data_IF_233584334833
#
_entry.id   IF_233584334833
#
_cell.length_a   1.000
_cell.length_b   1.000
_cell.length_c   1.000
_cell.angle_alpha   90.00
_cell.angle_beta   90.00
_cell.angle_gamma   90.00
#
_symmetry.space_group_name_H-M   'P 1'
#
loop_
_entity.id
_entity.type
_entity.pdbx_description
1 polymer ?
#
# COMPACT_ATOMS: atom_id res chain seq x y z
N UNK A 1 -25.61 32.22 5.83
CA UNK A 1 -25.24 30.74 5.72
C UNK A 1 -24.81 29.76 4.64
N UNK A 2 -23.40 29.65 4.40
CA UNK A 2 -22.86 29.03 3.57
C UNK A 2 -22.51 27.64 4.87
N UNK A 3 -24.01 26.91 4.69
CA UNK A 3 -23.61 25.59 5.88
C UNK A 3 -22.52 24.68 4.81
N UNK A 4 -21.20 24.78 5.08
CA UNK A 4 -20.04 23.59 4.68
C UNK A 4 -20.92 22.14 5.32
N UNK A 5 -21.13 21.56 5.14
CA UNK A 5 -21.33 19.96 5.21
C UNK A 5 -19.78 19.46 5.76
N UNK A 6 -19.35 19.10 6.86
CA UNK A 6 -18.66 18.73 7.27
C UNK A 6 -18.11 17.36 7.04
N UNK A 7 -17.79 16.80 5.93
CA UNK A 7 -17.20 15.81 4.94
C UNK A 7 -16.01 15.23 6.01
N UNK A 8 -16.22 14.27 7.13
CA UNK A 8 -15.73 13.44 7.83
C UNK A 8 -14.84 12.06 7.30
N UNK A 9 -13.87 12.26 7.10
CA UNK A 9 -13.37 10.62 6.68
C UNK A 9 -12.41 9.82 7.90
N UNK A 10 -13.52 8.50 8.12
CA UNK A 10 -12.51 7.85 9.48
C UNK A 10 -12.10 6.96 8.66
N UNK A 11 -10.51 6.83 9.21
CA UNK A 11 -9.07 5.94 9.02
C UNK A 11 -8.97 4.61 10.17
N UNK A 12 -8.46 3.73 9.69
CA UNK A 12 -7.71 2.66 10.17
C UNK A 12 -6.69 3.46 10.80
N UNK A 13 -5.91 2.89 11.90
CA UNK A 13 -4.41 3.82 12.50
C UNK A 13 -3.29 3.84 11.67
N UNK A 14 -3.13 3.00 10.92
CA UNK A 14 -2.17 2.85 9.50
C UNK A 14 -2.16 3.17 8.47
N UNK A 15 -3.93 3.62 8.03
CA UNK A 15 -4.16 4.58 7.00
C UNK A 15 -4.20 6.03 7.13
N UNK A 16 -4.55 6.49 8.11
CA UNK A 16 -4.48 7.86 9.40
C UNK A 16 -3.07 8.09 9.58
N UNK A 17 -2.03 7.45 9.49
CA UNK A 17 -0.52 7.40 9.45
C UNK A 17 -0.02 7.64 8.33
N UNK A 18 -0.31 6.77 6.97
CA UNK A 18 0.15 7.42 6.17
C UNK A 18 -0.69 8.20 4.99
N UNK A 19 -1.57 8.93 5.65
CA UNK A 19 -2.41 9.74 5.32
C UNK A 19 -1.32 11.37 4.59
N UNK A 20 -0.75 11.28 5.34
CA UNK A 20 0.16 12.85 5.05
C UNK A 20 0.57 12.71 3.85
N UNK A 21 1.93 11.50 3.87
CA UNK A 21 2.35 10.93 2.22
C UNK A 21 1.66 10.83 1.25
N UNK A 22 0.16 10.21 1.41
CA UNK A 22 -0.63 10.01 0.12
C UNK A 22 -0.82 11.32 -0.06
N UNK A 23 -1.21 12.35 0.71
CA UNK A 23 -1.69 13.59 0.87
C UNK A 23 -0.17 14.71 -0.28
N UNK A 24 0.47 14.42 0.16
CA UNK A 24 1.91 15.00 -0.04
C UNK A 24 2.28 14.43 -1.38
N UNK A 25 2.22 13.43 -2.06
CA UNK A 25 1.78 13.37 -3.74
C UNK A 25 0.85 13.90 -4.22
N UNK A 26 -0.08 14.13 -3.68
CA UNK A 26 -1.67 14.88 -4.46
C UNK A 26 -0.90 16.21 -4.81
N UNK A 27 -0.05 16.93 -3.80
CA UNK A 27 0.27 18.03 -3.81
C UNK A 27 1.43 17.97 -4.93
N UNK A 28 2.71 17.10 -4.76
CA UNK A 28 4.05 17.44 -5.32
C UNK A 28 3.77 16.67 -6.83
N UNK A 29 3.17 15.66 -6.52
CA UNK A 29 3.20 14.08 -7.81
C UNK A 29 3.80 13.19 -7.34
N UNK A 30 5.01 13.14 -6.33
CA UNK A 30 5.84 11.79 -6.30
C UNK A 30 6.10 11.90 -4.86
N UNK A 31 6.10 10.53 -4.16
CA UNK A 31 6.52 10.40 -2.45
C UNK A 31 8.05 10.73 -2.50
N UNK A 32 7.61 11.40 -0.78
CA UNK A 32 9.11 11.44 -0.67
C UNK A 32 9.95 10.31 0.23
N UNK A 33 9.12 9.10 0.46
CA UNK A 33 9.70 7.98 0.64
C UNK A 33 8.16 6.89 0.44
N UNK A 34 8.62 5.77 0.30
CA UNK A 34 8.11 3.91 0.63
C UNK A 34 8.35 3.62 1.20
N UNK A 35 7.76 3.24 2.43
CA UNK A 35 8.55 1.78 2.87
C UNK A 35 7.57 0.68 2.57
N UNK A 36 7.99 -0.59 3.24
CA UNK A 36 7.16 -1.82 2.96
C UNK A 36 6.37 -1.70 4.23
N UNK A 37 6.06 -1.18 5.73
CA UNK A 37 5.39 -0.73 6.24
C UNK A 37 4.22 0.65 5.60
N UNK A 38 4.65 1.02 5.08
CA UNK A 38 3.43 1.95 4.29
C UNK A 38 3.21 2.07 3.12
N UNK A 39 3.44 0.80 2.16
CA UNK A 39 3.03 0.36 0.91
C UNK A 39 1.88 -0.11 0.84
N UNK A 40 1.81 -1.13 2.40
CA UNK A 40 -0.04 -1.63 1.74
C UNK A 40 -0.73 -0.84 2.88
N UNK A 41 -0.43 0.27 3.44
CA UNK A 41 -1.68 1.43 3.91
C UNK A 41 -1.92 2.42 2.51
N UNK A 42 -0.67 2.86 2.28
CA UNK A 42 -1.29 3.73 0.83
C UNK A 42 -1.65 3.06 -0.07
N UNK A 43 -2.13 1.57 -0.63
CA UNK A 43 -2.35 0.84 -1.89
C UNK A 43 -3.74 0.92 -1.34
N UNK A 44 -4.22 0.97 0.00
CA UNK A 44 -5.50 0.91 0.71
C UNK A 44 -6.15 2.20 0.48
N UNK A 45 -5.39 3.28 1.00
CA UNK A 45 -6.07 4.98 0.30
C UNK A 45 -5.95 5.07 -1.03
N UNK A 46 -5.02 4.04 -2.46
CA UNK A 46 -5.54 4.63 -2.89
C UNK A 46 -7.00 4.02 -3.83
N UNK A 47 -6.95 2.82 -3.51
CA UNK A 47 -8.07 1.57 -3.80
C UNK A 47 -9.12 2.70 -3.31
N UNK A 48 -9.54 3.13 -1.82
CA UNK A 48 -10.39 3.85 -1.44
C UNK A 48 -10.93 5.23 -1.98
N UNK A 49 -10.00 5.72 -2.08
CA UNK A 49 -10.05 7.34 -2.98
C UNK A 49 -10.17 7.31 -4.24
N UNK A 50 -9.84 6.33 -4.93
CA UNK A 50 -9.87 5.93 -6.22
C UNK A 50 -8.60 6.89 -7.28
N UNK A 51 -7.30 6.40 -6.41
CA UNK A 51 -6.18 7.39 -7.03
C UNK A 51 -5.67 6.39 -7.86
N UNK A 52 -5.57 5.84 -9.17
CA UNK A 52 -4.49 5.16 -10.09
C UNK A 52 -3.63 5.80 -9.79
N UNK A 53 -2.82 6.67 -9.78
CA UNK A 53 -1.47 7.01 -10.23
C UNK A 53 -0.48 6.31 -8.65
N UNK A 54 -1.44 6.72 -7.55
CA UNK A 54 -0.63 6.44 -6.47
C UNK A 54 -0.49 4.93 -5.95
N UNK A 55 -2.03 3.93 -6.87
CA UNK A 55 -1.94 2.74 -6.67
C UNK A 55 -0.70 2.02 -7.37
N UNK A 56 -0.73 2.41 -9.02
CA UNK A 56 0.30 1.64 -10.03
C UNK A 56 1.70 1.79 -9.20
N UNK A 57 2.19 2.73 -8.74
CA UNK A 57 3.51 3.52 -8.16
C UNK A 57 3.62 2.49 -6.82
N UNK A 58 2.76 2.37 -5.77
CA UNK A 58 2.68 1.66 -4.39
C UNK A 58 3.11 0.04 -4.95
N UNK A 59 2.21 -0.11 -6.11
CA UNK A 59 1.87 -1.68 -6.24
C UNK A 59 3.34 -1.69 -7.03
N UNK A 60 4.59 -1.10 -8.25
CA UNK A 60 5.50 -1.29 -8.51
C UNK A 60 6.77 -1.08 -7.04
N UNK A 61 6.61 -0.33 -6.30
CA UNK A 61 7.39 -0.19 -4.72
C UNK A 61 7.63 -1.51 -4.43
N UNK A 62 5.79 -2.45 -3.97
CA UNK A 62 5.93 -3.36 -3.53
C UNK A 62 6.71 -4.52 -4.19
N UNK A 63 6.68 -4.68 -5.54
CA UNK A 63 7.12 -5.76 -6.41
C UNK A 63 8.45 -5.73 -6.66
N UNK A 64 9.18 -4.58 -6.13
CA UNK A 64 10.80 -4.16 -6.19
C UNK A 64 11.12 -4.29 -5.01
N UNK A 65 10.02 -4.29 -3.46
CA UNK A 65 10.84 -4.44 -2.43
C UNK A 65 10.59 -6.10 -2.22
N UNK A 66 10.11 -6.84 -2.89
CA UNK A 66 9.60 -8.48 -2.81
C UNK A 66 11.03 -8.78 -2.48
N UNK A 67 11.55 -9.11 -1.13
CA UNK A 67 12.63 -10.30 -0.31
C UNK A 67 11.90 -10.88 0.51
N UNK A 68 13.14 -11.82 0.81
CA UNK A 68 12.75 -13.04 1.89
C UNK A 68 12.14 -12.50 3.39
N UNK A 69 12.97 -11.33 3.73
CA UNK A 69 11.90 -10.57 4.93
C UNK A 69 10.52 -9.93 4.78
N UNK A 70 10.41 -9.47 3.45
CA UNK A 70 9.21 -8.97 3.07
C UNK A 70 7.88 -9.31 2.40
N UNK A 71 8.52 -10.68 1.89
CA UNK A 71 7.17 -11.79 1.41
C UNK A 71 6.37 -12.13 2.59
N UNK A 72 6.64 -12.04 3.27
CA UNK A 72 5.34 -12.89 4.23
C UNK A 72 4.23 -11.88 4.79
N UNK A 73 4.78 -10.56 4.58
CA UNK A 73 3.78 -9.18 4.59
C UNK A 73 3.17 -9.07 3.15
N UNK A 74 3.60 -8.91 2.50
CA UNK A 74 3.11 -9.41 0.68
C UNK A 74 2.46 -10.21 0.27
N UNK A 75 2.45 -11.67 1.20
CA UNK A 75 1.77 -12.25 1.01
C UNK A 75 0.13 -12.35 1.57
N UNK A 76 0.55 -11.95 2.72
CA UNK A 76 -0.95 -11.57 3.58
C UNK A 76 -1.20 -10.89 2.87
N UNK A 77 -0.95 -9.19 2.27
CA UNK A 77 -1.80 -8.14 2.23
C UNK A 77 -2.02 -8.27 0.62
N UNK A 78 -0.83 -9.26 -0.30
CA UNK A 78 -1.55 -9.25 -1.99
C UNK A 78 -3.11 -9.97 -1.37
N UNK A 79 -3.18 -10.94 -0.59
CA UNK A 79 -4.39 -11.53 -0.49
C UNK A 79 -5.38 -11.09 -0.43
N UNK A 80 -5.38 -9.85 0.43
CA UNK A 80 -6.44 -9.04 0.59
C UNK A 80 -6.95 -7.55 -0.46
N UNK A 81 -5.70 -7.19 -1.11
CA UNK A 81 -6.12 -6.56 -1.89
C UNK A 81 -6.29 -7.37 -3.47
N UNK A 82 -6.39 -8.98 -3.65
CA UNK A 82 -6.01 -9.70 -4.82
C UNK A 82 -5.40 -9.16 -6.20
N UNK A 83 -3.83 -8.64 -5.28
CA UNK A 83 -2.59 -8.56 -5.94
C UNK A 83 -1.58 -10.06 -6.12
N UNK A 84 -2.66 -11.30 -7.01
CA UNK A 84 -2.42 -12.35 -7.42
C UNK A 84 -0.63 -12.35 -7.87
N UNK A 85 0.06 -11.30 -9.13
CA UNK A 85 1.51 -11.61 -9.20
C UNK A 85 2.72 -11.31 -8.22
N UNK A 86 1.77 -10.53 -7.09
CA UNK A 86 2.56 -10.25 -6.03
C UNK A 86 2.61 -11.51 -4.95
N UNK A 87 1.21 -11.75 -5.08
CA UNK A 87 1.31 -13.35 -3.81
C UNK A 87 2.27 -14.39 -4.54
N UNK A 88 1.71 -14.36 -5.67
CA UNK A 88 2.10 -15.71 -6.34
C UNK A 88 4.33 -15.63 -6.17
N UNK A 89 5.00 -14.38 -6.67
CA UNK A 89 5.90 -14.41 -5.88
C UNK A 89 6.76 -14.69 -4.50
N UNK A 90 5.34 -13.68 -3.68
CA UNK A 90 5.60 -13.74 -1.87
C UNK A 90 5.33 -15.01 -1.40
N UNK A 91 4.56 -16.15 -2.25
CA UNK A 91 4.14 -17.05 -1.64
C UNK A 91 5.57 -18.35 -2.05
N UNK A 92 6.31 -17.90 -3.24
CA UNK A 92 7.54 -19.04 -4.00
C UNK A 92 8.24 -18.52 -2.84
N UNK A 93 8.69 -17.80 -2.46
CA UNK A 93 9.91 -16.99 -1.22
C UNK A 93 9.87 -17.47 -0.35
N UNK A 94 8.16 -17.45 0.43
CA UNK A 94 7.95 -18.21 1.83
C UNK A 94 8.14 -19.49 1.81
N UNK A 95 8.52 -20.04 0.59
CA UNK A 95 7.81 -21.68 0.14
C UNK A 95 9.32 -22.09 0.37
N UNK A 96 10.43 -21.77 -0.04
CA UNK A 96 12.00 -21.91 -0.55
C UNK A 96 12.34 -21.91 1.32
N UNK A 97 11.51 -20.81 2.52
CA UNK A 97 12.67 -20.52 3.17
C UNK A 97 12.31 -22.32 4.21
N UNK A 98 11.12 -22.43 4.09
CA UNK A 98 11.02 -23.48 4.61
C UNK A 98 11.29 -24.51 4.50
N UNK A 99 11.64 -25.21 3.38
CA UNK A 99 12.72 -25.83 2.82
C UNK A 99 14.02 -26.10 3.45
N UNK A 100 14.41 -25.32 4.32
CA UNK A 100 15.76 -25.04 4.35
C UNK A 100 15.71 -25.51 5.71
#
# INVERSE_FOLDING_TARGET
>A
DTGLSQATLELEASAADSMPSFLDYLYTGEFSEISSLSASALLSLAEYLHNKPVHDEVLEFMRSDLTEATAPTYLVEGCRHGLDKVVAVAAKLCAQHLNR
#
